data_IF_005051720139
#
_entry.id   IF_005051720139
#
_cell.length_a   1.000
_cell.length_b   1.000
_cell.length_c   1.000
_cell.angle_alpha   90.00
_cell.angle_beta   90.00
_cell.angle_gamma   90.00
#
_symmetry.space_group_name_H-M   'P 1'
#
loop_
_entity.id
_entity.type
_entity.pdbx_description
1 polymer ?
#
# COMPACT_ATOMS: atom_id res chain seq x y z
N UNK A 1 -4.62 4.30 3.49
CA UNK A 1 -3.33 3.14 3.00
C UNK A 1 -2.08 3.35 3.85
N UNK A 2 -1.74 1.88 4.40
CA UNK A 2 -0.28 1.74 4.45
C UNK A 2 0.98 0.77 4.04
N UNK A 3 1.94 1.06 3.72
CA UNK A 3 2.98 0.21 2.93
C UNK A 3 4.19 -0.54 4.26
N UNK A 4 4.46 -2.07 4.12
CA UNK A 4 5.53 -2.20 4.93
C UNK A 4 6.96 -1.88 3.84
N UNK A 5 7.84 -1.48 4.37
CA UNK A 5 9.23 -0.96 3.93
C UNK A 5 10.35 -2.43 4.34
N UNK A 6 9.93 -3.26 5.48
CA UNK A 6 10.93 -3.66 5.71
C UNK A 6 9.56 -5.12 5.96
N UNK A 7 10.01 -6.69 5.59
CA UNK A 7 9.59 -8.23 6.79
C UNK A 7 9.30 -7.90 7.98
N UNK A 8 8.10 -8.38 8.16
CA UNK A 8 8.27 -8.73 9.54
C UNK A 8 8.00 -9.98 9.90
N UNK A 9 8.11 -10.72 10.83
CA UNK A 9 7.91 -12.52 11.10
C UNK A 9 8.25 -12.08 12.55
N UNK A 10 7.33 -12.86 13.70
CA UNK A 10 7.25 -13.25 15.00
C UNK A 10 6.25 -14.47 15.02
N UNK A 11 6.65 -15.01 16.04
CA UNK A 11 6.10 -16.34 16.58
C UNK A 11 5.23 -15.41 17.68
N UNK A 12 4.58 -14.79 18.31
CA UNK A 12 3.88 -14.22 18.56
C UNK A 12 1.55 -14.33 17.86
N UNK A 13 1.14 -14.61 18.10
CA UNK A 13 -0.02 -15.59 17.41
C UNK A 13 -0.90 -14.06 17.32
N UNK A 14 -1.12 -12.74 17.92
CA UNK A 14 -1.47 -11.50 17.50
C UNK A 14 -0.97 -11.27 16.66
N UNK A 15 0.50 -10.73 16.58
CA UNK A 15 1.64 -10.30 15.43
C UNK A 15 1.03 -10.52 14.09
N UNK A 16 0.86 -10.24 12.95
CA UNK A 16 0.23 -10.26 12.06
C UNK A 16 2.15 -10.31 10.99
N UNK A 17 2.16 -11.44 10.24
CA UNK A 17 3.63 -11.52 9.69
C UNK A 17 3.55 -11.26 8.26
N UNK A 18 4.06 -10.73 7.52
CA UNK A 18 4.47 -10.09 6.38
C UNK A 18 5.94 -9.71 5.71
N UNK A 19 5.68 -9.93 4.41
CA UNK A 19 6.82 -9.35 3.35
C UNK A 19 7.05 -7.88 3.29
N UNK A 20 8.06 -7.47 3.47
CA UNK A 20 8.03 -5.87 2.66
C UNK A 20 7.01 -5.92 1.20
N UNK A 21 6.88 -4.66 1.23
CA UNK A 21 5.91 -3.95 0.05
C UNK A 21 4.51 -4.24 0.38
N UNK A 22 3.89 -5.55 1.45
CA UNK A 22 2.29 -5.45 1.71
C UNK A 22 2.11 -4.01 2.05
N UNK A 23 0.96 -3.96 1.60
CA UNK A 23 -0.52 -3.40 2.08
C UNK A 23 -1.21 -3.28 3.13
N UNK A 24 -1.59 -2.13 3.57
CA UNK A 24 -2.23 -2.81 5.15
C UNK A 24 -3.06 -1.18 5.33
N UNK A 25 -4.43 -1.76 5.59
CA UNK A 25 -5.46 -1.06 6.17
C UNK A 25 -5.40 -0.88 7.61
N UNK A 26 -5.26 0.21 8.21
CA UNK A 26 -4.43 0.41 9.86
C UNK A 26 -6.12 0.99 10.37
N UNK A 27 -6.51 -0.12 10.99
CA UNK A 27 -7.82 -0.28 11.89
C UNK A 27 -7.76 0.80 13.16
N UNK A 28 -6.40 0.04 13.81
CA UNK A 28 -6.21 0.82 14.91
C UNK A 28 -4.98 1.34 15.16
N UNK A 29 -4.52 2.75 16.13
CA UNK A 29 -3.19 3.01 16.08
C UNK A 29 -3.06 4.01 17.61
N UNK A 30 -3.88 3.45 18.24
CA UNK A 30 -4.15 3.75 20.02
C UNK A 30 -2.75 3.39 20.78
N UNK A 31 -1.68 2.18 20.33
CA UNK A 31 -0.55 1.95 20.56
C UNK A 31 0.75 3.01 19.93
N UNK A 32 1.43 3.22 20.38
CA UNK A 32 2.78 3.95 20.00
C UNK A 32 3.69 2.97 18.86
N UNK A 33 3.79 1.84 19.14
CA UNK A 33 5.01 1.36 19.00
C UNK A 33 3.86 -0.01 17.66
N UNK A 34 2.41 -0.80 18.48
CA UNK A 34 1.88 -2.03 17.60
C UNK A 34 0.17 -0.85 17.28
N UNK A 35 0.42 -1.61 16.04
CA UNK A 35 -0.85 -0.64 15.19
C UNK A 35 -1.87 -2.04 14.86
N UNK A 36 -2.93 -1.91 15.16
CA UNK A 36 -4.07 -3.15 14.56
C UNK A 36 -4.03 -2.44 13.20
N UNK A 37 -3.90 -3.95 12.28
CA UNK A 37 -4.41 -3.57 10.99
C UNK A 37 -4.81 -4.91 10.14
N UNK A 38 -5.57 -4.25 9.00
CA UNK A 38 -5.72 -5.90 8.23
C UNK A 38 -4.89 -5.65 6.54
N UNK A 39 -4.22 -6.86 6.32
CA UNK A 39 -3.83 -7.27 4.98
C UNK A 39 -4.52 -6.86 3.97
N UNK A 40 -4.52 -6.19 2.88
CA UNK A 40 -5.06 -6.11 2.13
C UNK A 40 -5.15 -6.84 1.11
N UNK A 41 -3.89 -7.95 0.81
CA UNK A 41 -4.19 -9.09 0.04
C UNK A 41 -5.27 -10.35 0.51
N UNK A 42 -4.79 -10.49 1.90
CA UNK A 42 -5.33 -11.63 2.33
C UNK A 42 -6.86 -11.52 2.84
N UNK A 43 -6.65 -9.82 3.66
CA UNK A 43 -8.00 -9.66 4.49
C UNK A 43 -7.85 -10.45 6.04
N UNK A 44 -6.51 -10.72 6.54
CA UNK A 44 -5.91 -11.36 7.68
C UNK A 44 -5.61 -9.97 8.64
N UNK A 45 -6.26 -9.90 9.60
CA UNK A 45 -6.26 -9.15 10.70
C UNK A 45 -5.06 -8.82 11.80
N UNK A 46 -4.48 -8.45 12.40
CA UNK A 46 -3.45 -8.57 13.56
C UNK A 46 -2.69 -7.32 13.58
N UNK A 47 -1.69 -7.42 14.98
CA UNK A 47 -0.51 -6.39 15.10
C UNK A 47 0.45 -6.19 13.99
N UNK A 48 0.81 -5.00 13.63
CA UNK A 48 1.44 -5.17 12.89
C UNK A 48 2.75 -3.51 13.41
N UNK A 49 4.05 -3.48 13.41
CA UNK A 49 5.18 -2.64 14.12
C UNK A 49 4.94 -1.38 13.50
N UNK A 50 4.63 -0.45 13.85
CA UNK A 50 4.36 1.21 13.23
C UNK A 50 5.49 1.98 12.74
N UNK A 51 6.56 1.10 13.08
CA UNK A 51 7.74 1.78 12.89
C UNK A 51 8.18 1.22 11.46
N UNK A 52 7.62 -0.14 11.04
CA UNK A 52 8.13 -0.60 9.78
C UNK A 52 6.99 -0.80 8.69
N UNK A 53 6.09 0.47 8.87
CA UNK A 53 5.31 0.68 7.95
C UNK A 53 4.96 2.26 7.67
N UNK A 54 4.86 2.37 6.31
CA UNK A 54 4.61 4.44 5.91
C UNK A 54 3.26 4.64 5.54
N UNK A 55 3.15 5.65 5.76
CA UNK A 55 1.71 6.12 4.88
C UNK A 55 1.64 6.74 3.84
N UNK A 56 0.96 5.41 2.64
CA UNK A 56 0.98 5.75 1.04
C UNK A 56 0.34 6.93 1.08
N UNK A 57 1.11 8.24 0.50
CA UNK A 57 0.30 9.23 0.15
C UNK A 57 -0.72 9.05 -0.81
N UNK A 58 -2.02 9.98 -1.48
CA UNK A 58 -2.53 10.09 -2.44
C UNK A 58 -1.99 10.11 -3.79
N UNK A 59 -0.74 11.13 -3.65
CA UNK A 59 -0.57 11.11 -5.15
C UNK A 59 0.54 10.21 -5.66
N UNK A 60 0.82 9.01 -5.15
CA UNK A 60 1.78 7.91 -5.30
C UNK A 60 0.27 6.67 -5.30
N UNK A 61 -0.60 6.61 -4.91
CA UNK A 61 -1.48 5.97 -5.00
C UNK A 61 -2.38 6.09 -6.04
N UNK A 62 -2.34 7.19 -6.89
CA UNK A 62 -2.91 7.48 -8.27
C UNK A 62 -1.61 6.77 -9.03
N UNK A 63 -0.72 7.20 -8.77
CA UNK A 63 0.20 6.24 -9.66
C UNK A 63 0.37 4.86 -9.69
N UNK A 64 0.39 4.16 -8.27
CA UNK A 64 0.44 3.30 -7.66
C UNK A 64 -0.40 2.60 -8.72
N UNK A 65 -2.30 2.85 -8.63
CA UNK A 65 -3.50 2.18 -9.34
C UNK A 65 -3.18 2.06 -10.57
N UNK A 66 -2.74 3.42 -11.32
CA UNK A 66 -2.54 3.77 -12.77
C UNK A 66 -1.00 2.85 -13.30
N UNK A 67 -0.19 2.20 -12.59
CA UNK A 67 1.29 0.81 -12.83
C UNK A 67 0.29 0.11 -12.76
N UNK A 68 -0.64 -0.65 -11.81
CA UNK A 68 -0.85 -1.73 -11.36
C UNK A 68 -2.21 -1.72 -13.04
N UNK A 69 -2.86 -1.14 -13.06
CA UNK A 69 -3.97 -1.10 -14.27
C UNK A 69 -3.18 -1.63 -15.74
N UNK A 70 -1.94 -1.07 -15.61
CA UNK A 70 -1.38 -0.82 -16.87
C UNK A 70 -0.35 -2.54 -16.95
N UNK A 71 0.34 -3.23 -15.77
CA UNK A 71 0.91 -4.28 -15.88
C UNK A 71 -0.04 -5.50 -15.60
N UNK A 72 -1.45 -5.13 -15.32
CA UNK A 72 -2.51 -6.24 -15.67
C UNK A 72 -3.29 -6.19 -16.80
N UNK A 73 -2.95 -5.76 -17.97
CA UNK A 73 -3.40 -5.83 -19.18
C UNK A 73 -4.55 -6.22 -19.75
N UNK A 74 -5.22 -5.11 -19.04
CA UNK A 74 -6.97 -5.08 -19.35
C UNK A 74 -7.91 -3.84 -19.30
N UNK A 75 -7.78 -3.07 -19.01
CA UNK A 75 -8.48 -1.72 -19.28
C UNK A 75 -7.75 -1.18 -19.88
N UNK A 76 -8.04 -0.78 -21.12
CA UNK A 76 -8.10 0.74 -22.13
C UNK A 76 -8.71 2.15 -21.71
N UNK A 77 -7.94 2.54 -21.31
CA UNK A 77 -8.05 4.14 -20.82
C UNK A 77 -9.00 4.84 -21.90
N UNK A 78 -10.20 4.98 -21.24
CA UNK A 78 -11.14 5.62 -21.51
C UNK A 78 -11.22 7.13 -21.21
N UNK A 79 -10.80 7.93 -21.72
CA UNK A 79 -10.20 9.45 -21.71
C UNK A 79 -9.37 9.88 -19.93
N UNK A 80 -8.43 10.30 -19.74
CA UNK A 80 -7.79 10.79 -18.72
C UNK A 80 -6.95 11.88 -19.59
N UNK A 81 -6.52 13.39 -18.71
CA UNK A 81 -6.29 14.68 -19.63
C UNK A 81 -5.27 14.75 -20.04
N UNK A 82 -5.41 14.72 -21.37
CA UNK A 82 -4.58 15.88 -22.34
C UNK A 82 -3.63 16.36 -21.74
N UNK A 83 -2.29 15.31 -21.62
CA UNK A 83 -0.53 16.13 -21.64
C UNK A 83 -0.39 16.92 -22.52
N UNK A 84 -0.96 18.35 -22.86
CA UNK A 84 -0.10 19.39 -23.71
C UNK A 84 0.98 19.33 -23.45
N UNK A 85 2.01 20.05 -24.08
CA UNK A 85 3.14 20.33 -23.94
C UNK A 85 4.44 19.70 -24.49
N UNK A 86 5.16 19.53 -25.37
CA UNK A 86 5.54 20.84 -26.14
C UNK A 86 6.37 19.96 -27.05
N UNK A 87 6.10 20.14 -28.36
CA UNK A 87 6.80 19.95 -29.57
C UNK A 87 7.84 21.05 -30.01
N UNK A 88 9.26 20.99 -30.37
CA UNK A 88 9.82 22.17 -30.82
C UNK A 88 11.43 22.17 -30.50
N UNK A 89 12.03 23.20 -31.63
CA UNK A 89 11.79 22.55 -32.79
C UNK A 89 12.56 21.92 -34.04
#
# INVERSE_FOLDING_TARGET
MYRSLFSFSSAERNALRFPAGECFLVLERSGAHWWLATRCSSGETGYIPAAYIEKIPVRSLITYIHIQTYAKGRIKTVGGPRALLLEGP
#
